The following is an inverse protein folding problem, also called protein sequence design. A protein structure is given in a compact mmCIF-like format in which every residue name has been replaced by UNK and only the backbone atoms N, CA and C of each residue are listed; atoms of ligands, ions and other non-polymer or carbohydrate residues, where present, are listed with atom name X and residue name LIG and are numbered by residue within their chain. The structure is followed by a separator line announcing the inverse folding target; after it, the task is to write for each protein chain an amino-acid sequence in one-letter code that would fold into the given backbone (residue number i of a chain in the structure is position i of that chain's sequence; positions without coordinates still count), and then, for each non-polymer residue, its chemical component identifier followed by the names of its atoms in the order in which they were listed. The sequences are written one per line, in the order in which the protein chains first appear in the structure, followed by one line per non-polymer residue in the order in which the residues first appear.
data_IF_458597675607
#
_entry.id   IF_458597675607
#
_cell.length_a   1.000
_cell.length_b   1.000
_cell.length_c   1.000
_cell.angle_alpha   90.00
_cell.angle_beta   90.00
_cell.angle_gamma   90.00
#
_symmetry.space_group_name_H-M   'P 1'
#
loop_
_entity.id
_entity.type
_entity.pdbx_description
1 polymer ?
#
# COMPACT_ATOMS: atom_id res chain seq x y z
N UNK A 1 -7.89 -2.51 -17.77
CA UNK A 1 -8.73 -2.95 -16.45
C UNK A 1 -7.57 -1.65 -15.45
N UNK A 2 -8.03 -0.66 -14.63
CA UNK A 2 -7.51 0.08 -13.72
C UNK A 2 -7.05 -0.96 -12.25
N UNK A 3 -5.98 -1.18 -12.14
CA UNK A 3 -5.15 -2.26 -11.22
C UNK A 3 -4.32 -1.66 -9.85
N UNK A 4 -5.06 -1.25 -8.91
CA UNK A 4 -4.41 -0.73 -7.57
C UNK A 4 -4.03 -1.83 -6.64
N UNK A 5 -2.63 -1.79 -6.19
CA UNK A 5 -2.00 -2.22 -5.24
C UNK A 5 -2.23 -2.21 -3.95
N UNK A 6 -2.74 -2.82 -2.68
CA UNK A 6 -2.79 -2.45 -1.54
C UNK A 6 -2.06 -2.88 -0.60
N UNK A 7 -0.94 -2.40 0.19
CA UNK A 7 0.21 -2.81 0.93
C UNK A 7 -0.54 -1.85 2.60
N UNK A 8 -0.74 -3.20 3.26
CA UNK A 8 -1.20 -2.54 4.34
C UNK A 8 -1.44 -3.76 5.31
N UNK A 9 -0.57 -4.08 6.43
CA UNK A 9 -0.72 -5.16 7.54
C UNK A 9 -1.69 -5.30 8.02
N UNK A 10 -2.50 -4.23 8.33
CA UNK A 10 -3.97 -4.64 9.33
C UNK A 10 -5.21 -4.68 8.15
N UNK A 11 -5.47 -6.34 8.81
CA UNK A 11 -6.46 -6.49 7.63
C UNK A 11 -7.82 -5.75 7.65
N UNK A 12 -7.96 -5.33 8.50
CA UNK A 12 -9.08 -4.80 8.72
C UNK A 12 -9.24 -3.43 7.95
N UNK A 13 -8.35 -2.57 7.55
CA UNK A 13 -8.06 -1.55 6.98
C UNK A 13 -7.60 -1.72 5.75
N UNK A 14 -7.23 -3.78 5.25
CA UNK A 14 -6.77 -3.64 4.09
C UNK A 14 -8.51 -3.88 3.30
N UNK A 15 -9.18 -4.30 4.03
CA UNK A 15 -10.15 -5.03 3.79
C UNK A 15 -11.27 -3.61 3.11
N UNK A 16 -11.12 -2.92 4.18
CA UNK A 16 -11.89 -1.87 3.97
C UNK A 16 -11.33 -0.98 2.40
N UNK A 17 -10.01 -0.78 2.54
CA UNK A 17 -9.85 -0.20 1.52
C UNK A 17 -10.11 -0.78 -0.23
N UNK A 18 -9.90 -2.61 0.29
CA UNK A 18 -10.34 -3.07 -1.45
C UNK A 18 -11.65 -2.92 -1.35
N UNK A 19 -12.44 -3.35 -0.52
CA UNK A 19 -13.92 -3.00 -0.73
C UNK A 19 -14.52 -1.50 -1.57
N UNK A 20 -13.96 -0.88 -0.55
CA UNK A 20 -14.41 0.53 -1.31
C UNK A 20 -13.94 0.52 -2.45
N UNK A 21 -12.66 0.74 -2.70
CA UNK A 21 -11.94 0.71 -4.13
C UNK A 21 -13.07 -0.67 -5.70
N UNK A 22 -13.04 -1.87 -4.71
CA UNK A 22 -13.78 -2.84 -5.81
C UNK A 22 -15.49 -2.12 -5.89
N UNK A 23 -16.17 -1.71 -5.27
CA UNK A 23 -17.15 -1.24 -5.36
C UNK A 23 -17.70 0.11 -6.17
N UNK A 24 -15.82 0.78 -6.56
CA UNK A 24 -16.27 2.01 -7.70
C UNK A 24 -15.16 1.64 -8.96
N UNK A 25 -14.96 -0.23 -8.73
CA UNK A 25 -14.73 -0.38 -10.33
C UNK A 25 -13.52 -0.96 -10.50
N UNK A 26 -12.84 -0.57 -9.44
CA UNK A 26 -11.61 -1.11 -9.77
C UNK A 26 -10.74 -2.33 -9.15
N UNK A 27 -9.43 -2.89 -9.93
CA UNK A 27 -9.33 -4.51 -9.50
C UNK A 27 -8.78 -3.78 -8.17
N UNK A 28 -8.23 -4.67 -7.50
CA UNK A 28 -7.55 -5.03 -5.92
C UNK A 28 -6.12 -6.10 -6.06
N UNK A 29 -5.16 -5.85 -5.10
CA UNK A 29 -4.21 -6.65 -4.63
C UNK A 29 -3.87 -6.29 -3.65
N UNK A 30 -4.00 -6.93 -2.60
CA UNK A 30 -3.71 -6.79 -1.14
C UNK A 30 -2.45 -7.40 -0.61
N UNK A 31 -1.24 -6.82 -0.29
CA UNK A 31 -0.52 -7.68 0.55
C UNK A 31 -0.50 -7.08 1.89
N UNK A 32 -0.03 -7.54 2.45
CA UNK A 32 0.44 -7.60 4.45
C UNK A 32 1.50 -7.28 4.36
N UNK A 33 2.76 -7.16 4.02
CA UNK A 33 3.99 -6.43 4.23
C UNK A 33 4.70 -5.88 2.92
N UNK A 34 5.79 -5.27 3.46
CA UNK A 34 6.77 -4.43 2.21
C UNK A 34 7.44 -5.75 0.91
N UNK A 35 7.90 -7.00 1.61
CA UNK A 35 8.13 -8.04 0.83
C UNK A 35 7.50 -8.32 -0.29
N UNK A 36 5.97 -8.48 0.35
CA UNK A 36 5.07 -9.46 -0.78
C UNK A 36 4.29 -7.90 -1.32
N UNK A 37 4.15 -6.51 -0.98
CA UNK A 37 4.31 -5.56 -1.99
C UNK A 37 5.05 -5.39 -2.76
N UNK A 38 6.32 -5.34 -2.42
CA UNK A 38 7.41 -5.55 -3.46
C UNK A 38 7.16 -6.72 -4.67
N UNK A 39 6.95 -7.88 -4.40
CA UNK A 39 7.12 -9.45 -4.91
C UNK A 39 5.93 -9.14 -6.24
N UNK A 40 4.41 -8.22 -5.13
CA UNK A 40 3.50 -8.55 -6.37
C UNK A 40 3.50 -7.42 -7.36
N UNK A 41 4.16 -6.05 -6.76
CA UNK A 41 4.38 -4.77 -7.85
C UNK A 41 5.26 -5.08 -8.85
N UNK A 42 5.96 -6.16 -8.57
CA UNK A 42 7.45 -6.80 -9.74
C UNK A 42 6.38 -7.72 -10.78
N UNK A 43 5.55 -8.29 -10.31
CA UNK A 43 4.80 -9.62 -11.05
C UNK A 43 3.65 -9.17 -11.76
N UNK A 44 3.17 -7.91 -11.46
CA UNK A 44 1.94 -7.53 -11.96
C UNK A 44 1.69 -6.12 -12.34
N UNK A 45 0.83 -5.45 -13.17
CA UNK A 45 0.93 -4.36 -13.66
C UNK A 45 0.02 -3.53 -12.60
N UNK A 46 0.45 -2.31 -11.95
CA UNK A 46 -0.57 -1.60 -11.38
C UNK A 46 -0.87 0.03 -12.08
N UNK A 47 -1.78 1.20 -11.79
CA UNK A 47 -1.81 2.07 -11.73
C UNK A 47 -1.90 2.95 -11.09
N UNK A 48 -1.85 2.41 -9.90
CA UNK A 48 -1.60 3.25 -8.43
C UNK A 48 -1.48 2.19 -7.25
N UNK A 49 -0.61 2.62 -6.09
CA UNK A 49 -0.19 1.87 -4.82
C UNK A 49 -0.76 2.53 -3.85
N UNK A 50 -1.34 2.11 -3.01
CA UNK A 50 -1.44 2.49 -1.53
C UNK A 50 -0.83 1.85 -0.57
N UNK A 51 -0.08 2.66 -0.13
CA UNK A 51 0.57 2.05 0.89
C UNK A 51 1.04 2.37 2.32
N UNK A 52 0.83 1.43 2.96
CA UNK A 52 1.07 2.08 4.59
C UNK A 52 2.38 2.58 4.95
N UNK A 53 2.56 3.77 5.72
CA UNK A 53 3.49 4.12 6.10
C UNK A 53 4.86 2.84 6.87
N UNK A 54 4.36 2.23 7.95
CA UNK A 54 5.16 1.86 8.49
C UNK A 54 4.44 0.32 8.28
N UNK A 55 5.45 -0.72 7.76
CA UNK A 55 5.19 -2.19 7.63
C UNK A 55 5.96 -2.91 7.77
N UNK A 56 6.10 -4.17 8.80
CA UNK A 56 6.85 -4.85 8.77
C UNK A 56 7.73 -5.04 7.53
N UNK A 57 8.85 -5.91 7.62
CA UNK A 57 10.13 -6.38 6.96
C UNK A 57 10.24 -5.62 5.94
N UNK A 58 9.90 -4.73 5.03
CA UNK A 58 10.43 -3.79 4.45
C UNK A 58 9.52 -2.38 4.73
N UNK A 59 9.57 -1.54 5.10
CA UNK A 59 8.97 -0.05 5.61
C UNK A 59 8.63 0.36 4.44
N UNK A 60 7.69 1.51 4.79
CA UNK A 60 6.71 1.79 3.27
C UNK A 60 7.99 3.19 2.70
N UNK A 61 8.53 3.54 3.09
CA UNK A 61 9.86 4.48 2.65
C UNK A 61 10.55 3.73 1.55
N UNK A 62 11.05 2.91 1.87
CA UNK A 62 12.25 2.06 1.63
C UNK A 62 11.06 1.27 0.31
N UNK A 63 10.21 0.56 0.28
CA UNK A 63 9.32 0.00 -0.45
C UNK A 63 9.33 1.25 -1.84
N UNK A 64 8.81 2.36 -1.15
CA UNK A 64 8.57 3.12 -2.26
C UNK A 64 9.64 3.87 -2.85
N UNK A 65 10.85 2.88 -2.36
CA UNK A 65 11.86 3.88 -3.08
C UNK A 65 11.68 2.94 -4.71
N UNK A 66 12.23 1.37 -3.71
CA UNK A 66 12.49 0.17 -5.12
C UNK A 66 11.19 0.61 -5.87
N UNK A 67 10.15 1.12 -5.75
CA UNK A 67 9.11 1.32 -6.32
C UNK A 67 8.97 2.04 -7.93
N UNK A 68 9.47 3.10 -6.93
CA UNK A 68 10.24 4.37 -8.14
C UNK A 68 11.41 4.07 -8.88
N UNK A 69 12.34 3.36 -8.79
CA UNK A 69 13.15 2.55 -9.31
C UNK A 69 12.47 2.17 -10.66
N UNK A 70 12.03 0.91 -10.28
CA UNK A 70 11.17 0.36 -11.15
C UNK A 70 10.11 1.25 -12.45
N UNK A 71 9.52 1.87 -11.75
CA UNK A 71 8.56 3.04 -12.23
C UNK A 71 8.58 4.16 -11.48
N UNK A 72 8.88 5.21 -12.31
CA UNK A 72 9.36 6.59 -11.39
C UNK A 72 7.86 6.85 -11.45
N UNK A 73 6.96 6.85 -12.73
CA UNK A 73 5.67 7.74 -12.78
C UNK A 73 4.56 7.21 -11.75
N UNK A 74 4.87 5.79 -11.37
CA UNK A 74 3.42 5.79 -10.83
C UNK A 74 3.06 6.37 -9.63
N UNK A 75 1.55 6.80 -9.39
CA UNK A 75 1.39 7.33 -8.37
C UNK A 75 1.79 6.70 -7.21
N UNK A 76 2.36 7.05 -6.47
CA UNK A 76 2.45 6.13 -4.57
C UNK A 76 1.42 6.92 -3.38
N UNK A 77 0.66 6.46 -3.03
CA UNK A 77 -0.20 6.89 -2.22
C UNK A 77 -0.01 6.37 -0.81
N UNK A 78 0.66 6.87 -0.06
CA UNK A 78 1.27 6.43 1.63
C UNK A 78 -0.09 7.44 2.87
N UNK A 79 -0.05 6.06 3.08
CA UNK A 79 -1.40 6.43 4.10
C UNK A 79 -0.33 6.49 5.78
N UNK A 80 -1.02 7.21 6.86
CA UNK A 80 -0.69 7.46 7.99
C UNK A 80 -1.30 6.38 8.85
N UNK A 81 -1.37 5.95 9.71
CA UNK A 81 -1.44 4.89 10.38
C UNK A 81 -3.38 4.54 11.15
N UNK A 82 -3.63 4.55 10.01
CA UNK A 82 -4.94 4.62 9.85
C UNK A 82 -5.78 3.84 10.93
N UNK A 83 -4.99 2.65 10.63
CA UNK A 83 -5.57 1.26 11.53
C UNK A 83 -4.93 1.36 12.95
N UNK A 84 -3.91 2.18 13.51
CA UNK A 84 -2.88 1.94 14.27
C UNK A 84 -3.60 3.09 15.56
N UNK A 85 -2.94 2.40 16.67
CA UNK A 85 -3.01 3.56 18.07
C UNK A 85 -2.35 4.82 18.10
N UNK A 86 -2.96 5.36 18.77
CA UNK A 86 -2.52 6.63 18.87
C UNK A 86 -0.90 7.07 18.87
N UNK A 87 0.13 5.84 19.53
CA UNK A 87 1.22 5.94 19.48
C UNK A 87 1.83 6.48 18.01
N UNK A 88 1.31 6.23 16.63
CA UNK A 88 1.35 6.27 15.60
C UNK A 88 1.25 7.66 15.15
N UNK A 89 0.15 8.39 15.20
CA UNK A 89 -0.57 9.73 14.94
C UNK A 89 0.30 10.86 15.91
N UNK A 90 0.62 10.43 17.30
CA UNK A 90 1.39 11.27 18.30
C UNK A 90 3.00 11.38 16.97
N UNK A 91 3.13 10.08 16.58
CA UNK A 91 4.48 10.57 15.49
C UNK A 91 4.44 11.75 14.62
N UNK A 92 3.09 12.18 14.05
CA UNK A 92 3.05 12.85 13.04
C UNK A 92 2.74 14.37 13.72
N UNK A 93 3.27 14.16 14.90
CA UNK A 93 2.77 16.22 15.42
C UNK A 93 4.03 16.44 15.86
#
# INVERSE_FOLDING_TARGET
MYSILIIEDDKRVADLLKTGLEENGYHTMVAYDGVMGLRLFQSHSFQLVISDIILPKLDGFELCKEIRKANPHIPVLMLTALGSTDDKLDGFD
#
